data_IF_100364486351
#
_entry.id   IF_100364486351
#
_cell.length_a   1.000
_cell.length_b   1.000
_cell.length_c   1.000
_cell.angle_alpha   90.00
_cell.angle_beta   90.00
_cell.angle_gamma   90.00
#
_symmetry.space_group_name_H-M   'P 1'
#
loop_
_entity.id
_entity.type
_entity.pdbx_description
1 polymer ?
#
# COMPACT_ATOMS: atom_id res chain seq x y z
N UNK A 1 11.71 -9.89 -1.70
CA UNK A 1 10.58 -9.67 -1.13
C UNK A 1 9.34 -10.26 -1.41
N UNK A 2 10.14 -11.49 -0.36
CA UNK A 2 9.47 -12.79 0.09
C UNK A 2 8.48 -12.89 1.21
N UNK A 3 9.11 -11.91 1.97
CA UNK A 3 8.52 -11.91 3.11
C UNK A 3 7.26 -10.95 2.77
N UNK A 4 7.12 -9.81 2.13
CA UNK A 4 6.24 -8.74 2.37
C UNK A 4 4.91 -9.33 1.99
N UNK A 5 5.57 -9.91 0.05
CA UNK A 5 4.13 -10.67 -0.23
C UNK A 5 3.60 -11.64 0.59
N UNK A 6 4.19 -12.22 1.06
CA UNK A 6 3.76 -13.09 2.36
C UNK A 6 2.46 -12.52 3.11
N UNK A 7 3.13 -11.32 3.50
CA UNK A 7 2.76 -10.58 4.82
C UNK A 7 1.12 -9.67 3.94
N UNK A 8 1.03 -9.45 2.48
CA UNK A 8 -0.02 -8.93 1.31
C UNK A 8 -0.89 -10.08 1.38
N UNK A 9 -0.86 -11.38 1.35
CA UNK A 9 -1.53 -12.54 1.16
C UNK A 9 -2.28 -12.23 2.89
N UNK A 10 -2.22 -11.69 3.46
CA UNK A 10 -2.99 -12.58 4.56
C UNK A 10 -4.14 -11.32 5.71
N UNK A 11 -3.30 -10.03 4.47
CA UNK A 11 -3.95 -8.75 5.72
C UNK A 11 -5.32 -8.57 5.21
N UNK A 12 -6.20 -8.01 5.80
CA UNK A 12 -7.61 -7.06 5.52
C UNK A 12 -7.44 -5.97 4.45
N UNK A 13 -6.35 -5.13 4.71
CA UNK A 13 -6.41 -4.23 4.14
C UNK A 13 -4.62 -3.42 3.92
N UNK A 14 -4.32 -2.32 2.79
CA UNK A 14 -2.88 -2.27 2.83
C UNK A 14 -2.88 -0.68 2.95
N UNK A 15 -2.31 0.32 3.46
CA UNK A 15 -1.61 1.68 3.67
C UNK A 15 -0.60 2.17 3.02
N UNK A 16 -0.96 3.24 2.22
CA UNK A 16 -0.06 3.51 1.02
C UNK A 16 0.22 4.96 1.84
N UNK A 17 1.66 5.22 1.64
CA UNK A 17 2.14 6.24 2.42
C UNK A 17 1.66 7.48 1.09
N UNK A 18 1.95 8.68 1.76
CA UNK A 18 2.51 9.71 0.69
C UNK A 18 4.04 9.72 -0.04
N UNK A 19 3.87 9.70 -1.72
CA UNK A 19 4.94 9.58 -1.77
C UNK A 19 5.35 8.00 -2.73
N UNK A 20 4.14 7.10 -2.08
CA UNK A 20 4.24 5.39 -2.57
C UNK A 20 5.00 5.19 -4.02
N UNK A 21 4.55 5.99 -4.83
CA UNK A 21 4.87 5.82 -6.40
C UNK A 21 6.02 5.68 -6.27
N UNK A 22 7.22 6.51 -5.65
CA UNK A 22 8.47 6.79 -6.35
C UNK A 22 8.92 5.21 -5.60
N UNK A 23 8.27 4.62 -5.06
CA UNK A 23 9.05 3.14 -4.30
C UNK A 23 8.73 2.17 -4.98
N UNK A 24 9.35 1.54 -5.86
CA UNK A 24 9.42 0.55 -7.03
C UNK A 24 8.81 -1.01 -5.95
N UNK A 25 8.75 -1.04 -4.37
CA UNK A 25 8.32 -1.91 -3.64
C UNK A 25 7.06 -1.82 -3.22
N UNK A 26 7.06 -0.20 -3.17
CA UNK A 26 5.76 -0.24 -2.97
C UNK A 26 4.29 -0.51 -3.84
N UNK A 27 4.51 0.19 -5.69
CA UNK A 27 4.03 -0.16 -6.37
C UNK A 27 3.99 -2.01 -6.76
N UNK A 28 4.74 -2.65 -6.64
CA UNK A 28 4.40 -4.11 -6.61
C UNK A 28 3.58 -4.49 -5.65
N UNK A 29 3.78 -4.07 -4.44
CA UNK A 29 2.93 -4.16 -3.12
C UNK A 29 1.26 -3.86 -3.62
N UNK A 30 0.97 -2.62 -3.76
CA UNK A 30 -0.38 -2.46 -4.29
C UNK A 30 -0.74 -3.57 -5.31
N UNK A 31 0.35 -3.72 -6.60
CA UNK A 31 -0.45 -4.25 -7.83
C UNK A 31 -1.01 -5.51 -6.86
N UNK A 32 -0.35 -6.67 -6.28
CA UNK A 32 -0.42 -7.59 -5.44
C UNK A 32 -1.98 -7.51 -4.80
N UNK A 33 -1.94 -6.17 -3.82
CA UNK A 33 -3.06 -6.20 -3.18
C UNK A 33 -4.18 -5.91 -4.04
N UNK A 34 -4.06 -5.61 -5.23
CA UNK A 34 -5.57 -4.84 -6.26
C UNK A 34 -5.93 -6.25 -6.66
N UNK A 35 -4.35 -7.07 -7.16
CA UNK A 35 -4.61 -8.88 -7.51
C UNK A 35 -5.45 -9.49 -6.81
N UNK A 36 -5.28 -9.17 -5.36
CA UNK A 36 -5.95 -10.14 -4.26
C UNK A 36 -7.12 -9.82 -3.89
N UNK A 37 -7.54 -8.56 -4.37
CA UNK A 37 -8.65 -8.27 -3.85
C UNK A 37 -9.54 -7.39 -2.56
N UNK A 38 -8.02 -7.01 -2.01
CA UNK A 38 -7.70 -6.36 -0.35
C UNK A 38 -8.15 -5.01 -0.41
N UNK A 39 -8.27 -4.23 0.39
CA UNK A 39 -8.92 -3.17 0.66
C UNK A 39 -7.44 -1.89 0.87
N UNK A 40 -7.51 -1.01 0.03
CA UNK A 40 -6.20 0.06 -0.39
C UNK A 40 -6.81 1.07 0.19
N UNK A 41 -6.23 1.27 1.17
CA UNK A 41 -6.42 3.37 2.08
C UNK A 41 -4.98 3.91 1.54
N UNK A 42 -5.22 5.16 0.68
CA UNK A 42 -4.62 6.01 0.63
C UNK A 42 -4.38 7.26 1.87
N UNK A 43 -2.94 7.29 2.36
CA UNK A 43 -2.61 8.32 3.42
C UNK A 43 -3.29 9.72 2.53
N UNK A 44 -4.61 10.53 3.61
CA UNK A 44 -4.75 11.77 2.95
C UNK A 44 -3.94 12.77 3.66
N UNK A 45 -3.87 13.96 2.36
CA UNK A 45 -3.11 15.20 2.34
C UNK A 45 -3.07 15.50 4.21
N UNK A 46 -2.70 15.29 5.07
CA UNK A 46 -2.95 16.80 5.63
C UNK A 46 -2.92 17.81 5.47
N UNK A 47 -4.29 18.43 5.75
CA UNK A 47 -3.60 20.02 5.74
C UNK A 47 -3.39 20.80 6.52
N UNK A 48 -2.51 20.62 7.14
CA UNK A 48 -1.93 21.71 8.30
C UNK A 48 -2.96 23.14 8.00
N UNK A 49 -3.75 23.18 8.58
CA UNK A 49 -4.04 24.04 8.83
C UNK A 49 -3.60 24.88 10.01
N UNK A 50 -2.43 26.03 9.57
CA UNK A 50 -1.69 27.16 10.18
C UNK A 50 -2.71 27.98 11.49
#
# INVERSE_FOLDING_TARGET
MDICMAMIRCVDAVYMLKGWQRSAGAKAELALAEKLGHAVIFQEATSEKN
#
